data_IF_978842425122
#
_entry.id   IF_978842425122
#
_cell.length_a   1.000
_cell.length_b   1.000
_cell.length_c   1.000
_cell.angle_alpha   90.00
_cell.angle_beta   90.00
_cell.angle_gamma   90.00
#
_symmetry.space_group_name_H-M   'P 1'
#
loop_
_entity.id
_entity.type
_entity.pdbx_description
1 polymer ?
#
# COMPACT_ATOMS: atom_id res chain seq x y z
N UNK A 1 -8.08 -26.81 60.56
CA UNK A 1 -9.44 -26.02 59.67
C UNK A 1 -10.17 -25.38 60.95
N UNK A 2 -10.12 -23.79 60.76
CA UNK A 2 -10.76 -22.98 61.62
C UNK A 2 -11.25 -21.78 60.75
N UNK A 3 -12.34 -21.96 60.58
CA UNK A 3 -13.51 -20.83 59.76
C UNK A 3 -13.82 -19.75 60.55
N UNK A 4 -13.70 -18.35 59.86
CA UNK A 4 -13.84 -16.82 60.54
C UNK A 4 -14.78 -16.75 60.01
N UNK A 5 -16.27 -17.29 60.59
CA UNK A 5 -17.71 -16.32 59.66
C UNK A 5 -17.06 -14.68 60.32
N UNK A 6 -17.38 -13.84 59.73
CA UNK A 6 -17.76 -12.72 59.97
C UNK A 6 -18.95 -12.37 59.22
N UNK A 7 -20.20 -11.55 60.03
CA UNK A 7 -21.78 -10.99 59.34
C UNK A 7 -21.11 -9.63 60.08
N UNK A 8 -21.59 -8.43 59.22
CA UNK A 8 -21.95 -7.36 59.75
C UNK A 8 -22.97 -6.47 58.03
N UNK A 9 -23.97 -7.02 58.57
CA UNK A 9 -24.64 -5.52 58.43
C UNK A 9 -24.78 -4.13 58.06
N UNK A 10 -25.75 -4.02 57.33
CA UNK A 10 -26.88 -3.71 56.93
C UNK A 10 -26.93 -2.13 57.97
N UNK A 11 -27.55 -0.85 56.80
CA UNK A 11 -28.10 0.16 57.27
C UNK A 11 -26.94 1.46 57.30
N UNK A 12 -26.63 1.95 56.25
CA UNK A 12 -26.55 3.23 55.87
C UNK A 12 -27.05 3.55 54.24
N UNK A 13 -28.63 4.09 54.02
CA UNK A 13 -28.79 4.81 52.92
C UNK A 13 -28.10 6.17 52.97
N UNK A 14 -27.60 5.95 51.54
CA UNK A 14 -27.25 7.40 50.95
C UNK A 14 -27.75 7.42 50.03
N UNK A 15 -28.73 8.01 49.12
CA UNK A 15 -29.11 8.29 48.06
C UNK A 15 -27.85 8.84 46.89
N UNK A 16 -26.92 8.33 46.78
CA UNK A 16 -26.42 9.19 45.50
C UNK A 16 -27.29 9.14 44.03
N UNK A 17 -27.77 10.07 43.65
CA UNK A 17 -28.43 10.87 42.45
C UNK A 17 -27.48 10.40 41.43
N UNK A 18 -26.95 8.91 40.59
CA UNK A 18 -26.21 9.20 39.54
C UNK A 18 -26.65 9.74 38.48
N UNK A 19 -26.03 11.00 38.05
CA UNK A 19 -26.60 11.23 37.01
C UNK A 19 -25.81 10.90 35.83
N UNK A 20 -26.14 10.03 35.22
CA UNK A 20 -25.86 9.50 33.92
C UNK A 20 -25.94 10.20 32.56
N UNK A 21 -24.78 11.42 32.70
CA UNK A 21 -25.07 12.60 31.66
C UNK A 21 -24.28 11.37 30.45
N UNK A 22 -24.90 11.30 28.96
CA UNK A 22 -24.55 10.29 28.11
C UNK A 22 -23.30 11.13 27.45
N UNK A 23 -21.76 10.12 27.61
CA UNK A 23 -20.69 9.94 27.23
C UNK A 23 -20.89 10.03 25.54
N UNK A 24 -21.23 10.94 24.86
CA UNK A 24 -21.52 11.28 23.46
C UNK A 24 -19.50 11.54 23.19
N UNK A 25 -19.36 10.10 22.71
CA UNK A 25 -17.88 10.39 21.69
C UNK A 25 -18.43 10.59 20.89
N UNK A 26 -18.23 11.63 20.62
CA UNK A 26 -18.33 12.32 19.40
C UNK A 26 -16.65 11.88 18.47
N UNK A 27 -17.06 11.01 17.89
CA UNK A 27 -15.87 10.19 16.76
C UNK A 27 -15.49 11.23 15.77
N UNK A 28 -14.74 12.49 16.12
CA UNK A 28 -14.43 13.03 14.83
C UNK A 28 -13.21 11.99 14.15
N UNK A 29 -14.05 11.35 13.10
CA UNK A 29 -13.30 11.68 11.91
C UNK A 29 -12.73 12.47 11.47
N UNK A 30 -11.44 12.40 11.18
CA UNK A 30 -10.62 13.57 10.87
C UNK A 30 -10.74 13.86 9.41
N UNK A 31 -11.24 14.73 9.37
CA UNK A 31 -11.38 15.51 7.82
C UNK A 31 -10.71 15.75 6.63
N UNK A 32 -10.47 15.01 6.10
CA UNK A 32 -8.95 14.92 5.12
C UNK A 32 -8.85 16.70 4.20
N UNK A 33 -8.00 17.18 4.32
CA UNK A 33 -7.87 18.78 3.85
C UNK A 33 -7.60 18.91 2.69
N UNK A 34 -7.26 17.90 1.78
CA UNK A 34 -6.73 17.67 0.52
C UNK A 34 -5.47 18.50 0.08
N UNK A 35 -4.51 19.18 1.12
CA UNK A 35 -3.46 19.95 0.92
C UNK A 35 -2.55 19.53 0.46
N UNK A 36 -1.98 18.00 0.57
CA UNK A 36 -1.70 17.46 -0.99
C UNK A 36 -1.99 16.36 -1.02
N UNK A 37 -2.80 16.68 -2.30
CA UNK A 37 -3.84 15.38 -2.85
C UNK A 37 -3.05 14.09 -3.23
N UNK A 38 -1.85 14.23 -3.89
CA UNK A 38 -0.82 13.14 -4.18
C UNK A 38 0.09 12.26 -3.20
N UNK A 39 0.28 11.03 -3.26
CA UNK A 39 1.01 10.46 -2.27
C UNK A 39 2.60 11.11 -2.29
N UNK A 40 3.00 11.71 -0.75
CA UNK A 40 3.01 11.13 0.28
C UNK A 40 1.98 11.66 1.46
N UNK A 41 0.57 12.48 0.86
CA UNK A 41 -0.30 12.98 1.41
C UNK A 41 0.50 14.08 2.71
N UNK A 42 1.99 14.29 2.20
CA UNK A 42 2.46 15.46 3.58
C UNK A 42 3.43 16.20 2.53
N UNK A 43 4.11 16.99 3.20
CA UNK A 43 5.49 17.83 2.67
C UNK A 43 6.49 16.67 3.01
N UNK A 44 7.10 16.41 2.33
CA UNK A 44 8.65 15.39 2.16
C UNK A 44 9.50 16.33 1.81
N UNK A 45 10.67 15.82 2.16
CA UNK A 45 11.96 16.80 1.62
C UNK A 45 12.43 16.76 0.53
N UNK A 46 13.34 17.65 -0.29
CA UNK A 46 13.58 17.25 -1.42
C UNK A 46 14.39 17.65 -1.60
N UNK A 47 15.95 17.04 -2.17
CA UNK A 47 15.59 16.40 -3.24
C UNK A 47 15.42 15.11 -2.96
N UNK A 48 14.82 13.92 -3.59
CA UNK A 48 14.64 12.75 -3.40
C UNK A 48 16.05 12.02 -3.43
N UNK A 49 16.95 12.09 -2.57
CA UNK A 49 18.14 11.12 -1.82
C UNK A 49 17.74 10.87 -0.51
N UNK A 50 18.48 9.64 -0.08
CA UNK A 50 18.44 8.82 1.07
C UNK A 50 19.22 7.55 1.10
N UNK A 51 19.97 7.24 2.10
CA UNK A 51 20.64 6.46 2.25
C UNK A 51 20.15 4.99 1.73
N UNK A 52 18.61 5.05 2.35
CA UNK A 52 17.56 3.55 2.22
C UNK A 52 17.24 3.33 0.79
N UNK A 53 17.64 2.59 0.30
CA UNK A 53 15.95 2.07 -0.86
C UNK A 53 15.66 0.51 -0.27
N UNK A 54 14.45 0.32 -1.13
CA UNK A 54 13.62 -0.53 -0.94
C UNK A 54 13.57 -1.68 -1.98
N UNK A 55 14.17 -2.82 -2.12
CA UNK A 55 13.40 -3.74 -3.34
C UNK A 55 12.45 -4.78 -2.84
N UNK A 56 12.20 -5.21 -3.82
CA UNK A 56 11.23 -6.22 -3.93
C UNK A 56 9.81 -5.31 -4.11
N UNK A 57 8.51 -5.62 -3.85
CA UNK A 57 8.65 -6.57 -2.36
C UNK A 57 8.49 -8.09 -3.07
N UNK A 58 8.86 -8.80 -2.51
CA UNK A 58 8.83 -10.49 -3.11
C UNK A 58 8.22 -11.03 -2.27
N UNK A 59 7.26 -12.25 -3.04
CA UNK A 59 6.15 -12.74 -2.35
C UNK A 59 6.90 -14.24 -1.75
N UNK A 60 6.78 -14.52 -0.24
CA UNK A 60 7.25 -15.65 0.68
C UNK A 60 5.97 -16.73 0.40
N UNK A 61 4.76 -16.56 -0.11
CA UNK A 61 3.68 -17.63 0.62
C UNK A 61 2.60 -17.06 1.17
N UNK A 62 1.04 -17.29 1.57
CA UNK A 62 0.61 -17.24 2.45
C UNK A 62 0.92 -15.71 2.75
N UNK A 63 0.48 -15.29 1.29
CA UNK A 63 -0.78 -13.66 1.63
C UNK A 63 0.65 -13.02 2.22
N UNK A 64 2.25 -13.15 2.37
CA UNK A 64 2.87 -12.33 3.14
C UNK A 64 4.42 -11.87 1.68
N UNK A 65 4.49 -10.69 1.80
CA UNK A 65 5.24 -9.74 0.84
C UNK A 65 6.15 -9.40 1.69
N UNK A 66 7.70 -9.36 1.31
CA UNK A 66 8.92 -8.80 2.10
C UNK A 66 9.68 -7.85 1.14
N UNK A 67 10.30 -6.39 1.50
CA UNK A 67 10.86 -5.60 1.09
C UNK A 67 12.20 -5.93 1.84
N UNK A 68 13.43 -5.81 1.12
CA UNK A 68 14.58 -5.62 1.09
C UNK A 68 15.00 -4.87 1.26
N UNK A 69 15.72 -4.12 3.23
CA UNK A 69 16.40 -2.78 2.68
C UNK A 69 17.90 -2.88 2.61
N UNK A 70 18.13 -2.16 1.83
CA UNK A 70 20.07 -1.58 1.27
C UNK A 70 19.93 -0.33 2.24
N UNK A 71 21.54 0.20 2.27
CA UNK A 71 21.79 0.83 2.54
C UNK A 71 22.47 1.71 1.90
N UNK A 72 22.82 2.95 1.05
CA UNK A 72 23.93 3.21 0.02
C UNK A 72 24.60 4.41 1.64
N UNK A 73 25.85 4.00 2.27
CA UNK A 73 26.71 4.94 2.84
C UNK A 73 27.30 5.66 2.50
N UNK A 74 27.20 5.61 0.63
CA UNK A 74 28.17 6.65 -0.24
C UNK A 74 26.83 7.32 -0.84
N UNK A 75 25.77 8.34 -0.19
CA UNK A 75 25.40 9.28 -0.42
C UNK A 75 25.80 10.65 -0.79
N UNK A 76 25.87 11.06 -2.17
CA UNK A 76 26.10 12.10 -2.84
C UNK A 76 26.94 13.47 -1.65
N UNK A 77 27.89 13.57 -2.21
CA UNK A 77 28.83 14.55 -1.04
C UNK A 77 28.07 16.22 -0.64
N UNK A 78 27.40 15.93 -2.38
CA UNK A 78 26.32 17.64 -2.64
C UNK A 78 25.11 17.39 -1.92
N UNK A 79 24.57 16.30 -0.93
CA UNK A 79 23.25 16.18 -0.60
C UNK A 79 23.78 16.49 0.68
N UNK A 80 23.28 17.86 1.32
CA UNK A 80 22.92 18.08 2.36
C UNK A 80 21.90 18.31 3.44
N UNK A 81 20.78 17.88 2.91
CA UNK A 81 19.29 17.71 3.72
C UNK A 81 19.38 16.57 4.32
N UNK A 82 18.04 16.56 5.30
CA UNK A 82 17.83 15.76 6.00
C UNK A 82 17.90 13.95 6.17
N UNK A 83 17.69 13.78 4.46
CA UNK A 83 17.46 12.81 4.48
C UNK A 83 18.26 12.36 4.34
N UNK A 84 19.84 12.51 3.78
CA UNK A 84 20.72 12.29 3.77
C UNK A 84 21.74 12.06 4.21
N UNK A 85 22.15 12.83 5.92
CA UNK A 85 22.48 12.53 6.63
C UNK A 85 22.24 12.19 7.65
N UNK A 86 20.69 12.48 8.55
CA UNK A 86 20.21 12.38 9.79
C UNK A 86 19.32 11.56 9.57
N UNK A 87 19.23 11.20 8.50
CA UNK A 87 17.57 9.91 9.07
C UNK A 87 17.97 8.65 9.40
N UNK A 88 17.03 8.27 10.61
CA UNK A 88 16.98 7.20 10.82
C UNK A 88 15.28 6.47 10.05
N UNK A 89 15.39 5.03 10.10
CA UNK A 89 14.32 4.37 9.27
C UNK A 89 13.12 4.08 10.15
N UNK A 90 12.38 4.23 10.76
CA UNK A 90 11.18 4.06 12.13
C UNK A 90 9.88 3.73 11.76
N UNK A 91 9.29 4.62 10.12
CA UNK A 91 8.42 4.31 9.54
C UNK A 91 8.15 3.89 8.24
N UNK A 92 7.64 2.76 7.73
CA UNK A 92 7.12 2.64 6.43
C UNK A 92 6.21 2.96 6.24
N UNK A 93 5.19 3.95 4.86
CA UNK A 93 3.56 4.53 4.26
C UNK A 93 3.69 3.96 3.04
N UNK A 94 2.45 3.53 2.86
CA UNK A 94 2.25 2.83 1.50
C UNK A 94 0.64 3.69 0.97
N UNK A 95 0.86 3.87 -0.08
CA UNK A 95 -0.42 4.49 -0.78
C UNK A 95 -1.34 2.87 -0.99
N UNK A 96 -2.40 3.05 -0.78
CA UNK A 96 -3.33 1.71 -0.76
C UNK A 96 -4.91 2.08 -0.84
N UNK A 97 -5.55 1.51 -1.66
CA UNK A 97 -7.06 1.69 -1.85
C UNK A 97 -7.94 1.64 -0.62
N UNK A 98 -8.60 2.23 -0.51
CA UNK A 98 -9.63 2.93 0.54
C UNK A 98 -10.16 0.91 0.92
N UNK A 99 -10.78 0.48 -0.45
CA UNK A 99 -11.71 -0.78 0.24
C UNK A 99 -10.94 -1.73 0.89
N UNK A 100 -9.39 -1.48 0.97
CA UNK A 100 -9.21 -2.63 1.85
C UNK A 100 -8.98 -2.44 3.92
N UNK A 101 -9.67 -0.90 4.06
CA UNK A 101 -10.09 -0.39 5.30
C UNK A 101 -11.51 -0.66 5.72
N UNK A 102 -11.18 -2.43 5.69
CA UNK A 102 -12.21 -3.11 6.49
C UNK A 102 -12.16 -3.22 8.04
N UNK A 103 -13.61 -3.13 9.19
CA UNK A 103 -12.97 -3.40 10.07
C UNK A 103 -12.97 -4.62 10.70
N UNK A 104 -11.50 -4.96 11.35
CA UNK A 104 -11.38 -6.31 11.92
C UNK A 104 -10.51 -6.69 10.98
N UNK A 105 -9.64 -6.04 9.64
CA UNK A 105 -9.15 -7.14 8.68
C UNK A 105 -7.61 -7.39 10.01
N UNK A 106 -6.97 -8.44 9.28
CA UNK A 106 -5.83 -8.85 9.97
C UNK A 106 -4.74 -8.42 9.39
N UNK A 107 -4.05 -7.95 9.89
CA UNK A 107 -2.63 -7.30 9.22
C UNK A 107 -1.75 -7.91 9.80
N UNK A 108 -0.15 -8.30 9.84
CA UNK A 108 0.56 -8.50 10.70
C UNK A 108 2.24 -8.21 9.68
N UNK A 109 3.12 -7.44 10.74
CA UNK A 109 4.51 -7.31 9.77
C UNK A 109 5.57 -7.85 11.13
N UNK A 110 6.82 -8.48 10.19
CA UNK A 110 7.94 -9.19 10.83
C UNK A 110 9.58 -8.03 10.23
N UNK A 111 10.45 -7.90 11.05
CA UNK A 111 11.40 -6.73 11.08
C UNK A 111 12.53 -8.72 11.08
N UNK A 112 13.14 -8.95 10.12
CA UNK A 112 14.35 -9.94 9.77
C UNK A 112 13.57 -11.10 10.62
N UNK A 113 11.86 -11.68 10.15
CA UNK A 113 11.68 -12.69 10.43
C UNK A 113 10.94 -12.73 12.12
N UNK A 114 10.93 -11.41 12.71
CA UNK A 114 10.65 -11.40 14.27
C UNK A 114 9.80 -10.38 14.25
N UNK A 115 8.37 -10.74 14.34
CA UNK A 115 7.10 -9.77 14.85
C UNK A 115 8.01 -8.52 14.90
N UNK A 116 6.99 -7.69 14.58
CA UNK A 116 7.27 -6.02 14.97
C UNK A 116 6.57 -5.84 15.84
N UNK A 117 7.39 -4.30 16.93
CA UNK A 117 6.61 -4.40 18.16
C UNK A 117 4.71 -3.75 18.30
N UNK A 118 4.69 -3.18 16.81
CA UNK A 118 2.95 -2.62 16.40
C UNK A 118 2.46 -3.27 15.05
N UNK A 119 1.60 -3.93 15.42
CA UNK A 119 1.02 -4.31 14.09
C UNK A 119 0.78 -3.42 12.44
N UNK A 120 0.58 -3.91 11.64
CA UNK A 120 0.19 -2.68 10.61
C UNK A 120 -0.77 -2.00 10.80
N UNK A 121 -0.88 -0.69 10.71
CA UNK A 121 -2.37 0.35 11.01
C UNK A 121 -3.13 0.73 9.00
N UNK A 122 -3.90 0.27 9.19
CA UNK A 122 -4.65 1.54 7.85
C UNK A 122 -5.49 2.50 8.61
N UNK A 123 -5.10 3.49 8.10
CA UNK A 123 -5.64 5.00 8.21
C UNK A 123 -5.71 5.62 6.64
N UNK A 124 -6.50 6.88 7.17
CA UNK A 124 -6.78 8.12 6.19
C UNK A 124 -5.99 8.49 6.29
N UNK A 125 -5.43 9.32 5.26
CA UNK A 125 -4.49 10.34 4.74
C UNK A 125 -4.79 11.51 5.17
N UNK A 126 -4.95 12.32 6.69
CA UNK A 126 -5.48 14.10 6.96
C UNK A 126 -5.16 14.81 6.06
N UNK A 127 -4.25 14.92 5.21
CA UNK A 127 -3.85 15.70 4.23
C UNK A 127 -3.88 15.42 2.88
N UNK A 128 -4.64 14.23 2.68
CA UNK A 128 -4.82 13.51 1.50
C UNK A 128 -6.24 13.73 0.66
N UNK A 129 -6.44 13.65 -0.58
CA UNK A 129 -7.45 13.77 -0.90
C UNK A 129 -8.78 12.85 -0.04
N UNK A 130 -10.28 13.03 -0.81
CA UNK A 130 -10.98 12.27 0.38
C UNK A 130 -10.18 10.59 -0.31
N UNK A 131 -10.72 9.74 0.98
CA UNK A 131 -10.65 8.39 0.26
C UNK A 131 -9.23 7.78 0.26
N UNK A 132 -8.23 8.78 0.51
CA UNK A 132 -6.63 8.51 0.61
C UNK A 132 -6.11 7.85 1.90
N UNK A 133 -6.16 6.54 1.47
CA UNK A 133 -6.09 5.46 2.72
C UNK A 133 -4.14 4.81 2.23
N UNK A 134 -3.63 5.18 3.75
CA UNK A 134 -2.67 4.53 4.07
C UNK A 134 -2.39 3.75 5.05
N UNK A 135 -1.47 2.50 4.44
CA UNK A 135 -0.68 1.27 5.49
C UNK A 135 0.72 1.66 5.85
N UNK A 136 0.64 2.30 7.55
CA UNK A 136 1.76 2.16 7.55
C UNK A 136 2.11 1.03 8.68
N UNK A 137 3.49 0.71 8.49
CA UNK A 137 4.26 -0.26 9.46
C UNK A 137 4.88 1.03 10.53
N UNK A 138 5.35 0.50 11.62
CA UNK A 138 5.51 1.84 12.54
C UNK A 138 6.83 0.91 13.25
N UNK A 139 7.54 1.59 14.33
CA UNK A 139 8.25 1.32 14.84
C UNK A 139 9.98 0.32 14.46
N UNK A 140 10.02 0.76 13.21
CA UNK A 140 11.09 -0.27 12.69
C UNK A 140 12.12 -0.11 13.81
N UNK A 141 12.92 0.71 14.07
CA UNK A 141 13.99 0.75 14.65
C UNK A 141 15.13 0.66 13.35
N UNK A 142 15.14 1.31 12.18
CA UNK A 142 16.41 0.89 11.14
C UNK A 142 17.12 2.04 11.49
N UNK A 143 18.26 2.13 11.10
CA UNK A 143 19.03 3.38 10.73
C UNK A 143 20.38 2.33 10.29
N UNK A 144 21.02 3.68 9.82
CA UNK A 144 22.42 3.16 8.60
C UNK A 144 23.39 2.10 9.39
N UNK A 145 23.24 1.54 10.50
CA UNK A 145 24.22 0.85 11.21
C UNK A 145 23.69 -0.55 10.93
N UNK A 146 21.97 -0.88 11.15
CA UNK A 146 21.57 -1.95 10.77
C UNK A 146 20.44 -2.11 9.67
N UNK A 147 20.22 -1.28 9.13
CA UNK A 147 19.19 -1.14 8.34
C UNK A 147 19.49 -2.27 6.62
N UNK A 148 21.20 -2.22 6.42
CA UNK A 148 21.75 -2.86 5.43
C UNK A 148 21.18 -4.47 5.61
N UNK A 149 20.49 -5.04 4.90
CA UNK A 149 20.04 -6.13 4.14
C UNK A 149 18.83 -6.84 5.24
N UNK A 150 18.87 -5.87 6.11
CA UNK A 150 16.88 -5.91 6.63
C UNK A 150 15.67 -6.32 5.95
N UNK A 151 14.91 -7.11 6.24
CA UNK A 151 14.05 -7.75 5.49
C UNK A 151 12.31 -7.60 6.30
N UNK A 152 11.90 -6.30 5.72
CA UNK A 152 10.49 -5.87 6.25
C UNK A 152 9.90 -6.66 5.88
N UNK A 153 8.46 -7.92 6.05
CA UNK A 153 7.67 -8.51 5.50
C UNK A 153 6.24 -8.05 6.42
N UNK A 154 5.00 -8.16 5.19
CA UNK A 154 3.83 -7.73 5.30
C UNK A 154 3.09 -8.92 5.24
N UNK A 155 2.27 -9.47 5.40
CA UNK A 155 1.68 -10.63 5.97
C UNK A 155 0.14 -9.83 5.79
N UNK A 156 -1.21 -10.01 4.45
CA UNK A 156 -1.95 -9.78 4.46
C UNK A 156 -3.26 -10.67 4.70
N UNK A 157 -4.19 -10.24 5.57
CA UNK A 157 -5.26 -11.05 5.89
C UNK A 157 -6.58 -10.36 5.32
N UNK A 158 -7.66 -11.44 5.66
CA UNK A 158 -9.27 -10.84 5.83
C UNK A 158 -9.83 -10.81 6.82
N UNK A 159 -11.00 -9.71 7.52
CA UNK A 159 -11.27 -9.89 8.60
C UNK A 159 -12.69 -11.10 8.90
N UNK A 160 -12.86 -11.38 9.78
CA UNK A 160 -13.78 -12.77 10.05
C UNK A 160 -15.03 -13.50 8.91
N UNK A 161 -15.23 -11.84 8.13
CA UNK A 161 -16.71 -12.02 6.74
C UNK A 161 -15.52 -12.30 5.21
N UNK A 162 -14.13 -12.25 5.61
CA UNK A 162 -13.15 -12.94 4.24
C UNK A 162 -13.81 -11.28 3.29
N UNK A 163 -13.39 -10.60 4.23
CA UNK A 163 -13.00 -8.83 3.23
C UNK A 163 -11.81 -8.50 3.80
N UNK A 164 -11.27 -7.91 3.07
CA UNK A 164 -9.87 -7.40 2.97
C UNK A 164 -8.95 -7.58 2.00
N UNK A 165 -7.87 -7.22 1.77
CA UNK A 165 -6.86 -7.44 0.11
C UNK A 165 -6.05 -8.23 1.02
N UNK A 166 -5.70 -9.56 0.35
CA UNK A 166 -5.10 -10.53 0.01
C UNK A 166 -3.63 -10.33 -0.33
N UNK A 167 -3.78 -9.77 -1.81
CA UNK A 167 -2.43 -9.38 -2.57
C UNK A 167 -2.01 -8.12 -2.69
N UNK A 168 -0.75 -7.57 -3.13
CA UNK A 168 -0.53 -6.75 -3.70
C UNK A 168 -1.17 -5.66 -4.51
N UNK A 169 -1.84 -6.26 -5.71
CA UNK A 169 -2.62 -5.94 -6.99
C UNK A 169 -3.98 -5.64 -5.84
N UNK A 170 -4.68 -5.81 -5.40
CA UNK A 170 -6.07 -5.99 -4.47
C UNK A 170 -5.51 -4.46 -3.68
N UNK A 171 -4.07 -4.44 -2.97
CA UNK A 171 -3.77 -3.17 -1.98
C UNK A 171 -3.52 -2.27 -2.43
N UNK A 172 -2.55 -2.32 -3.42
CA UNK A 172 -1.41 -1.01 -3.44
C UNK A 172 -2.05 -0.22 -4.70
N UNK A 173 -2.68 1.13 -4.64
CA UNK A 173 -2.66 2.11 -5.44
C UNK A 173 -1.30 2.62 -6.62
N UNK A 174 -1.41 2.11 -7.80
CA UNK A 174 0.17 1.71 -8.45
C UNK A 174 0.20 3.30 -9.10
N UNK A 175 1.34 4.05 -8.72
CA UNK A 175 2.00 5.23 -9.38
C UNK A 175 2.23 4.89 -11.12
N UNK A 176 1.14 5.80 -11.79
CA UNK A 176 1.22 6.08 -13.28
C UNK A 176 2.44 6.33 -13.81
N UNK A 177 3.11 5.42 -14.90
CA UNK A 177 2.14 4.92 -15.74
C UNK A 177 2.15 3.24 -15.10
N UNK A 178 2.48 2.60 -14.15
CA UNK A 178 2.79 1.53 -13.46
C UNK A 178 1.24 0.82 -13.16
N UNK A 179 1.68 -0.66 -14.10
CA UNK A 179 0.30 -1.58 -13.64
C UNK A 179 0.13 -1.52 -12.06
N UNK A 180 -0.79 -2.58 -11.31
CA UNK A 180 -1.07 -3.15 -10.34
C UNK A 180 -0.24 -3.95 -9.74
N UNK A 181 0.26 -3.95 -8.34
CA UNK A 181 1.41 -4.60 -7.91
C UNK A 181 2.47 -3.60 -7.61
N UNK A 182 2.23 -3.08 -7.89
CA UNK A 182 3.63 -2.04 -7.17
C UNK A 182 2.69 -1.16 -6.35
N UNK A 183 3.52 -0.75 -5.27
CA UNK A 183 3.29 -0.17 -4.17
C UNK A 183 4.25 1.52 -4.48
N UNK A 184 3.18 2.58 -4.06
CA UNK A 184 4.36 3.94 -3.91
C UNK A 184 4.59 3.50 -2.32
N UNK A 185 5.85 3.69 -1.76
CA UNK A 185 6.15 3.69 -0.53
C UNK A 185 6.74 5.02 -0.36
N UNK A 186 6.84 5.65 1.19
CA UNK A 186 7.60 6.69 1.47
C UNK A 186 8.60 6.55 3.15
N UNK A 187 8.90 6.77 3.86
CA UNK A 187 10.13 6.50 4.73
C UNK A 187 9.90 7.98 5.47
N UNK A 188 9.69 7.57 6.59
CA UNK A 188 9.92 7.94 7.82
C UNK A 188 10.54 7.55 9.28
N UNK A 189 11.50 8.80 9.60
CA UNK A 189 12.78 9.24 10.83
C UNK A 189 11.57 9.27 12.09
N UNK A 190 12.36 9.23 13.41
CA UNK A 190 11.79 9.07 14.21
C UNK A 190 11.59 10.50 14.44
N UNK A 191 11.64 11.38 14.32
CA UNK A 191 11.31 13.34 14.20
C UNK A 191 9.66 13.16 13.29
N UNK A 192 9.21 12.50 12.50
CA UNK A 192 8.81 12.10 11.45
C UNK A 192 8.60 13.09 10.03
N UNK A 193 10.17 13.26 9.96
CA UNK A 193 10.17 13.98 8.86
C UNK A 193 10.31 12.76 7.68
N UNK A 194 9.21 12.58 6.30
CA UNK A 194 9.51 12.22 5.55
C UNK A 194 10.74 12.37 4.22
N UNK A 195 11.22 11.10 4.04
CA UNK A 195 12.10 11.20 3.12
C UNK A 195 11.58 10.37 1.76
N UNK A 196 12.11 10.62 0.63
CA UNK A 196 12.11 10.23 -1.07
C UNK A 196 10.71 9.05 -1.12
N UNK A 197 10.01 9.02 -2.06
CA UNK A 197 8.69 8.16 -1.95
C UNK A 197 9.47 6.81 -3.17
N UNK A 198 9.31 5.58 -3.02
CA UNK A 198 9.96 4.84 -3.76
C UNK A 198 8.62 4.02 -4.41
N UNK A 199 8.95 3.94 -5.69
CA UNK A 199 7.94 2.82 -6.57
C UNK A 199 8.81 1.64 -6.02
N UNK A 200 7.83 0.63 -5.31
CA UNK A 200 8.16 -0.58 -5.46
C UNK A 200 7.80 -1.72 -6.13
N UNK A 201 8.27 -2.18 -7.70
CA UNK A 201 7.79 -2.98 -8.18
C UNK A 201 7.86 -4.34 -7.65
N UNK A 202 6.28 -5.30 -7.53
CA UNK A 202 6.56 -6.76 -7.34
C UNK A 202 7.51 -7.14 -8.11
N UNK A 203 8.79 -8.09 -7.58
CA UNK A 203 9.89 -8.64 -8.47
C UNK A 203 9.53 -10.00 -8.36
N UNK A 204 8.55 -10.68 -9.58
CA UNK A 204 7.80 -11.61 -9.90
C UNK A 204 8.80 -12.74 -10.04
N UNK A 205 9.26 -13.23 -8.30
CA UNK A 205 10.19 -14.41 -8.58
C UNK A 205 9.34 -15.57 -8.66
N UNK A 206 9.18 -15.60 -10.31
CA UNK A 206 8.53 -17.03 -10.89
C UNK A 206 7.18 -17.15 -10.08
N UNK A 207 6.02 -17.65 -10.59
CA UNK A 207 4.94 -17.71 -10.28
C UNK A 207 5.57 -19.60 -10.73
N UNK A 208 5.40 -20.68 -10.06
CA UNK A 208 5.24 -21.95 -10.94
C UNK A 208 4.61 -22.23 -11.49
N UNK A 209 5.04 -22.22 -12.62
CA UNK A 209 4.26 -22.63 -13.47
C UNK A 209 3.36 -23.51 -13.58
N UNK A 210 2.06 -23.40 -13.10
CA UNK A 210 1.18 -24.73 -12.76
C UNK A 210 1.75 -25.44 -14.23
N UNK A 211 2.01 -26.60 -13.46
CA UNK A 211 2.36 -27.63 -14.11
C UNK A 211 0.66 -27.63 -14.61
N UNK A 212 0.53 -26.99 -16.11
CA UNK A 212 -0.57 -28.18 -16.25
C UNK A 212 -1.06 -29.20 -16.25
N UNK A 213 -1.77 -30.09 -15.64
CA UNK A 213 -1.14 -31.78 -15.94
C UNK A 213 -1.57 -32.30 -17.27
N UNK A 214 -0.88 -32.87 -17.91
CA UNK A 214 -0.81 -33.17 -19.27
C UNK A 214 -1.97 -33.72 -19.26
N UNK A 215 -2.70 -33.30 -20.23
CA UNK A 215 -3.93 -32.73 -21.02
C UNK A 215 -4.91 -34.74 -20.85
N UNK A 216 -5.36 -34.75 -20.13
CA UNK A 216 -6.29 -36.37 -20.28
C UNK A 216 -6.49 -36.94 -21.33
N UNK A 217 -6.34 -38.30 -22.16
CA UNK A 217 -6.40 -38.64 -22.97
C UNK A 217 -7.95 -38.08 -23.61
N UNK A 218 -8.06 -37.82 -24.75
CA UNK A 218 -9.41 -37.02 -24.95
C UNK A 218 -10.75 -38.95 -25.22
N UNK A 219 -11.34 -38.80 -24.53
CA UNK A 219 -12.44 -39.70 -25.07
C UNK A 219 -12.97 -40.05 -26.61
N UNK A 220 -12.89 -41.00 -27.10
CA UNK A 220 -13.12 -41.53 -28.34
C UNK A 220 -14.60 -40.20 -28.88
N UNK A 221 -14.46 -39.65 -30.13
CA UNK A 221 -15.31 -38.72 -30.09
C UNK A 221 -16.64 -39.81 -31.02
N UNK A 222 -17.73 -40.24 -30.62
CA UNK A 222 -19.19 -40.32 -31.39
C UNK A 222 -19.19 -39.61 -32.10
N UNK A 223 -18.82 -39.96 -34.03
CA UNK A 223 -19.56 -39.32 -34.75
C UNK A 223 -20.24 -38.06 -34.58
N UNK A 224 -20.60 -37.12 -34.78
CA UNK A 224 -21.37 -35.84 -34.46
C UNK A 224 -21.12 -35.42 -36.26
N UNK A 225 -22.82 -35.33 -36.67
CA UNK A 225 -22.97 -34.66 -38.27
C UNK A 225 -22.46 -33.36 -38.10
N UNK A 226 -21.39 -32.99 -39.19
CA UNK A 226 -20.45 -31.81 -39.43
C UNK A 226 -22.01 -30.78 -39.76
N UNK A 227 -21.85 -29.99 -38.55
CA UNK A 227 -22.97 -28.58 -39.51
C UNK A 227 -22.19 -28.06 -40.50
N UNK A 228 -22.95 -27.37 -41.08
CA UNK A 228 -22.19 -26.00 -42.38
C UNK A 228 -21.89 -24.89 -42.05
N UNK A 229 -20.39 -25.30 -42.62
CA UNK A 229 -19.19 -24.35 -42.05
C UNK A 229 -19.52 -22.39 -42.47
N UNK A 230 -19.93 -21.81 -41.17
CA UNK A 230 -19.82 -20.32 -41.32
C UNK A 230 -18.89 -19.51 -42.72
N UNK A 231 -19.39 -18.88 -42.81
CA UNK A 231 -18.95 -17.92 -44.06
C UNK A 231 -17.75 -17.41 -42.85
N UNK A 232 -16.49 -16.83 -43.40
CA UNK A 232 -15.60 -15.73 -43.10
C UNK A 232 -16.11 -14.56 -42.48
N UNK A 233 -15.54 -14.11 -41.67
CA UNK A 233 -15.90 -12.58 -41.47
C UNK A 233 -15.37 -11.56 -42.22
N UNK A 234 -16.37 -10.24 -42.51
CA UNK A 234 -15.63 -9.29 -43.69
C UNK A 234 -14.30 -8.57 -43.29
N UNK A 235 -13.34 -8.41 -44.07
CA UNK A 235 -12.21 -7.54 -43.99
C UNK A 235 -12.48 -6.18 -43.20
N UNK A 236 -11.88 -5.52 -42.14
CA UNK A 236 -11.91 -4.29 -41.59
C UNK A 236 -12.18 -3.20 -42.54
N UNK A 237 -12.51 -1.91 -42.47
CA UNK A 237 -12.23 -1.10 -43.54
C UNK A 237 -11.25 -0.53 -43.74
N UNK A 238 -10.94 0.31 -44.67
CA UNK A 238 -9.58 0.75 -44.70
C UNK A 238 -9.62 2.33 -43.70
N UNK A 239 -8.45 2.39 -43.38
CA UNK A 239 -8.45 3.63 -43.05
C UNK A 239 -8.62 5.01 -44.02
N UNK A 240 -8.62 6.37 -43.41
CA UNK A 240 -9.16 7.23 -44.01
C UNK A 240 -7.84 8.01 -44.50
N UNK A 241 -7.61 8.58 -45.99
CA UNK A 241 -6.72 9.18 -46.58
C UNK A 241 -5.91 10.61 -44.90
N UNK A 242 -4.71 10.47 -45.40
CA UNK A 242 -4.21 12.02 -44.57
C UNK A 242 -4.60 13.14 -45.29
N UNK A 243 -5.12 14.00 -44.25
CA UNK A 243 -5.08 15.37 -44.64
C UNK A 243 -4.43 16.01 -45.09
N UNK A 244 -4.35 17.01 -46.57
CA UNK A 244 -3.50 18.11 -47.24
C UNK A 244 -3.22 18.59 -46.16
N UNK A 245 -1.57 19.09 -46.64
CA UNK A 245 -0.82 19.99 -45.74
C UNK A 245 -1.89 21.48 -45.79
N UNK A 246 -1.71 22.39 -44.52
CA UNK A 246 -2.01 23.46 -44.55
C UNK A 246 -1.33 24.65 -45.42
N UNK A 247 -1.82 25.43 -46.38
CA UNK A 247 -1.00 26.41 -46.98
C UNK A 247 -0.02 27.03 -46.07
N UNK A 248 0.61 27.55 -46.35
CA UNK A 248 1.54 28.65 -45.41
C UNK A 248 0.68 30.33 -44.94
N UNK A 249 1.30 30.75 -43.60
CA UNK A 249 0.84 31.67 -43.21
C UNK A 249 1.85 32.86 -44.42
N UNK A 250 0.38 33.98 -44.61
CA UNK A 250 1.04 35.07 -45.39
C UNK A 250 2.15 36.29 -44.68
N UNK A 251 2.85 36.84 -45.66
CA UNK A 251 4.02 37.12 -45.33
C UNK A 251 3.41 38.57 -43.97
N UNK A 252 4.39 38.69 -43.03
CA UNK A 252 4.31 40.01 -42.60
C UNK A 252 4.00 40.99 -43.33
N UNK A 253 3.48 42.70 -42.80
CA UNK A 253 3.29 43.36 -43.54
C UNK A 253 4.57 44.54 -43.51
N UNK A 254 5.23 45.25 -44.41
CA UNK A 254 5.67 46.15 -43.98
C UNK A 254 6.02 47.17 -42.67
N UNK A 255 7.53 46.97 -42.25
CA UNK A 255 7.69 48.12 -41.21
C UNK A 255 7.44 49.94 -41.82
N UNK A 256 6.56 50.78 -40.94
CA UNK A 256 6.46 52.01 -41.45
C UNK A 256 8.11 52.82 -41.44
#
# INVERSE_FOLDING_TARGET
MTTKTYTMRLEVLLLIVAISAPLLRVSQAAEQTSMFPNFPFCKCEEPPISPYSLDGPNFKGNNTYCLKVSVNEFVSPSCTSYCCNQMDFKKLEMNIYSWCDVPGVVLSSTLNGKPTSVNPSIELAPQGSSGATLLKITQLGLNISNADGAEICLTLGTNRAGKGCTTLEDLCVPPPPLLGGTCMAVLFSTTNQCCPTFAVPQTQTSSPTLLQPPPSPSPPLSARPLAPHAPPPSPPPLPPPPSPPLPPPPPPPPPP
#
